data_IF_131727492744
#
_entry.id   IF_131727492744
#
_cell.length_a   1.000
_cell.length_b   1.000
_cell.length_c   1.000
_cell.angle_alpha   90.00
_cell.angle_beta   90.00
_cell.angle_gamma   90.00
#
_symmetry.space_group_name_H-M   'P 1'
#
loop_
_entity.id
_entity.type
_entity.pdbx_description
1 polymer ?
#
# COMPACT_ATOMS: atom_id res chain seq x y z
N UNK A 1 -22.14 -7.58 0.80
CA UNK A 1 -22.22 -5.72 0.33
C UNK A 1 -20.56 -4.99 0.29
N UNK A 2 -20.66 -4.63 1.48
CA UNK A 2 -19.40 -3.66 1.87
C UNK A 2 -17.98 -4.00 1.49
N UNK A 3 -17.82 -5.38 1.57
CA UNK A 3 -16.33 -5.87 1.19
C UNK A 3 -16.06 -5.78 0.03
N UNK A 4 -17.05 -5.74 -1.28
CA UNK A 4 -17.55 -6.08 -2.83
C UNK A 4 -17.39 -4.64 -3.30
N UNK A 5 -18.25 -3.74 -2.36
CA UNK A 5 -17.82 -1.88 -2.58
C UNK A 5 -16.19 -1.84 -2.48
N UNK A 6 -15.92 -1.91 -1.23
CA UNK A 6 -14.18 -1.35 -1.07
C UNK A 6 -13.20 -2.43 -2.20
N UNK A 7 -13.32 -3.63 -2.56
CA UNK A 7 -12.70 -4.28 -3.40
C UNK A 7 -13.10 -3.47 -4.76
N UNK A 8 -14.47 -2.94 -5.31
CA UNK A 8 -13.77 -2.43 -6.20
C UNK A 8 -13.61 -1.07 -6.68
N UNK A 9 -14.37 -0.17 -5.51
CA UNK A 9 -14.06 1.07 -5.89
C UNK A 9 -12.96 1.79 -5.18
N UNK A 10 -12.12 1.26 -4.44
CA UNK A 10 -11.34 2.01 -3.32
C UNK A 10 -10.21 1.96 -4.59
N UNK A 11 -10.17 3.68 -4.55
CA UNK A 11 -8.88 4.26 -5.07
C UNK A 11 -7.26 3.69 -5.01
N UNK A 12 -7.12 3.17 -3.85
CA UNK A 12 -5.24 2.79 -3.37
C UNK A 12 -5.59 1.19 -4.58
N UNK A 13 -6.36 0.76 -4.48
CA UNK A 13 -6.46 -0.62 -4.81
C UNK A 13 -6.61 -0.84 -6.02
N UNK A 14 -7.26 0.16 -7.12
CA UNK A 14 -7.52 0.67 -8.52
C UNK A 14 -6.16 1.30 -8.69
N UNK A 15 -5.03 1.86 -8.20
CA UNK A 15 -3.72 2.65 -8.28
C UNK A 15 -2.94 1.51 -8.76
N UNK A 16 -3.14 0.37 -7.02
CA UNK A 16 -1.89 -1.26 -7.45
C UNK A 16 -2.60 -1.61 -8.38
N UNK A 17 -3.48 -1.88 -8.94
CA UNK A 17 -3.69 -3.10 -10.45
C UNK A 17 -3.44 -2.08 -11.40
N UNK A 18 -3.19 -0.55 -11.68
CA UNK A 18 -2.61 0.37 -12.66
C UNK A 18 -0.90 -0.15 -12.84
N UNK A 19 0.01 -0.45 -11.54
CA UNK A 19 0.98 -1.09 -10.85
C UNK A 19 1.15 -1.95 -11.83
N UNK A 20 0.34 -3.21 -11.86
CA UNK A 20 0.01 -4.37 -12.50
C UNK A 20 0.50 -4.24 -14.10
N UNK A 21 -0.24 -3.40 -14.48
CA UNK A 21 -0.42 -2.94 -16.04
C UNK A 21 0.48 -2.16 -16.46
N UNK A 22 1.40 -1.69 -15.73
CA UNK A 22 2.83 -0.69 -15.74
C UNK A 22 3.96 -1.94 -15.73
N UNK A 23 3.98 -2.53 -14.78
CA UNK A 23 4.87 -4.04 -15.03
C UNK A 23 4.81 -4.92 -16.08
N UNK A 24 3.85 -4.91 -17.21
CA UNK A 24 3.82 -5.37 -18.09
C UNK A 24 3.96 -4.72 -19.19
N UNK A 25 4.37 -3.41 -18.85
CA UNK A 25 4.42 -2.23 -20.19
C UNK A 25 6.32 -2.87 -19.99
N UNK A 26 6.94 -2.28 -19.24
CA UNK A 26 8.23 -2.70 -18.68
C UNK A 26 8.72 -3.92 -19.34
N UNK A 27 7.82 -5.23 -19.23
CA UNK A 27 8.35 -6.59 -19.87
C UNK A 27 8.55 -6.67 -21.37
N UNK A 28 7.53 -5.76 -22.12
CA UNK A 28 7.05 -5.10 -23.60
C UNK A 28 8.65 -4.46 -23.93
N UNK A 29 8.60 -3.21 -23.26
CA UNK A 29 10.21 -2.37 -23.43
C UNK A 29 11.18 -3.50 -23.22
N UNK A 30 11.26 -4.12 -22.30
CA UNK A 30 12.47 -5.39 -22.28
C UNK A 30 12.74 -6.01 -23.52
N UNK A 31 11.67 -6.57 -23.76
CA UNK A 31 11.64 -7.09 -25.21
C UNK A 31 11.99 -6.24 -25.87
N UNK A 32 11.36 -4.85 -26.05
CA UNK A 32 11.86 -4.52 -27.48
C UNK A 32 12.95 -4.33 -27.63
N UNK A 33 14.34 -4.68 -26.88
CA UNK A 33 15.19 -4.16 -26.74
C UNK A 33 16.13 -5.20 -27.35
N UNK A 34 15.57 -6.39 -28.12
CA UNK A 34 15.81 -7.85 -28.71
C UNK A 34 15.66 -6.97 -30.20
N UNK A 35 14.43 -6.23 -30.59
CA UNK A 35 14.25 -5.74 -31.63
C UNK A 35 15.05 -4.26 -32.43
N UNK A 36 15.28 -4.12 -34.03
CA UNK A 36 15.89 -3.48 -33.89
C UNK A 36 14.92 -1.50 -34.08
N UNK A 37 15.50 -0.69 -34.13
CA UNK A 37 15.45 0.52 -34.05
C UNK A 37 15.40 1.06 -35.30
N UNK A 38 14.13 1.62 -35.71
CA UNK A 38 14.34 2.44 -36.78
C UNK A 38 13.75 4.18 -36.29
N UNK A 39 14.80 4.74 -37.06
CA UNK A 39 14.60 6.27 -36.52
C UNK A 39 15.02 6.97 -38.22
N UNK A 40 13.53 7.98 -38.77
CA UNK A 40 14.12 8.92 -39.76
C UNK A 40 13.84 10.10 -38.89
N UNK A 41 15.17 10.80 -39.59
CA UNK A 41 15.63 12.40 -39.07
C UNK A 41 15.55 12.92 -39.99
N UNK A 42 15.24 14.35 -39.75
CA UNK A 42 15.91 15.58 -41.15
C UNK A 42 16.34 16.69 -40.35
N UNK A 43 17.21 17.36 -40.98
CA UNK A 43 17.69 18.58 -40.15
C UNK A 43 17.99 19.54 -41.51
N UNK A 44 18.27 20.65 -41.52
CA UNK A 44 18.67 21.74 -42.29
C UNK A 44 19.45 22.36 -41.38
N UNK A 45 20.69 23.06 -42.07
CA UNK A 45 21.61 23.88 -41.24
C UNK A 45 22.08 24.84 -42.33
N UNK A 46 22.49 26.10 -41.62
CA UNK A 46 23.02 27.15 -42.65
C UNK A 46 24.64 27.38 -42.37
N UNK A 47 25.40 26.99 -43.17
CA UNK A 47 26.60 26.92 -42.92
C UNK A 47 27.36 28.24 -43.67
N UNK A 48 28.62 28.85 -42.69
CA UNK A 48 29.03 29.90 -43.18
C UNK A 48 30.08 29.75 -42.76
N UNK A 49 30.93 29.67 -43.95
CA UNK A 49 32.16 29.15 -44.07
C UNK A 49 33.70 30.29 -43.94
N UNK A 50 34.31 31.31 -43.44
CA UNK A 50 35.17 32.02 -43.00
C UNK A 50 36.47 31.97 -43.91
N UNK A 51 37.14 30.60 -43.83
CA UNK A 51 37.99 30.23 -44.16
C UNK A 51 38.30 28.56 -44.50
N UNK A 52 38.59 28.58 -45.92
CA UNK A 52 38.54 27.05 -46.48
C UNK A 52 40.38 26.93 -47.27
N UNK A 53 41.06 25.92 -47.09
CA UNK A 53 42.41 26.31 -47.55
C UNK A 53 42.53 24.50 -47.81
N UNK A 54 43.04 24.41 -48.94
CA UNK A 54 43.36 23.43 -49.46
C UNK A 54 44.81 22.62 -48.88
N UNK A 55 44.86 21.23 -49.13
CA UNK A 55 46.31 20.69 -48.13
C UNK A 55 47.13 21.11 -48.95
N UNK A 56 47.74 21.80 -49.84
CA UNK A 56 49.31 22.68 -50.22
C UNK A 56 49.47 23.63 -50.81
N UNK A 57 47.93 24.72 -49.48
CA UNK A 57 48.30 26.25 -48.97
C UNK A 57 47.95 26.96 -49.57
N UNK A 58 47.07 26.58 -50.85
CA UNK A 58 46.23 27.38 -51.66
C UNK A 58 45.22 27.20 -51.30
N UNK A 59 44.20 28.99 -51.05
CA UNK A 59 42.60 29.09 -50.59
C UNK A 59 41.90 28.25 -51.52
N UNK A 60 40.78 27.73 -51.15
CA UNK A 60 39.82 27.30 -52.06
C UNK A 60 38.76 28.10 -52.20
N UNK A 61 37.99 27.85 -53.36
CA UNK A 61 36.86 28.93 -52.90
C UNK A 61 34.98 28.57 -52.29
N UNK A 62 35.37 29.50 -50.88
CA UNK A 62 33.89 29.54 -50.65
C UNK A 62 32.61 30.07 -51.11
N UNK A 63 31.79 28.65 -50.59
CA UNK A 63 30.74 29.30 -51.04
C UNK A 63 29.67 28.64 -49.38
N UNK A 64 28.50 29.53 -48.97
CA UNK A 64 27.84 29.43 -48.48
C UNK A 64 26.85 28.53 -48.77
N UNK A 65 26.32 27.29 -47.73
CA UNK A 65 25.71 26.41 -48.03
C UNK A 65 24.50 26.07 -47.39
N UNK A 66 23.35 25.64 -47.57
CA UNK A 66 22.53 24.94 -46.34
C UNK A 66 22.12 23.90 -46.35
N UNK A 67 23.00 23.18 -46.21
CA UNK A 67 22.97 21.74 -46.14
C UNK A 67 21.23 20.96 -45.63
N UNK A 68 20.52 20.23 -46.40
CA UNK A 68 19.14 19.56 -45.60
C UNK A 68 19.57 18.18 -46.02
N UNK A 69 19.69 17.57 -44.50
CA UNK A 69 19.94 16.29 -44.72
C UNK A 69 18.66 15.00 -44.00
N UNK A 70 19.03 14.06 -44.98
CA UNK A 70 17.54 13.48 -44.41
C UNK A 70 17.74 11.73 -44.26
N UNK A 71 17.97 11.15 -42.81
CA UNK A 71 18.48 9.92 -42.78
C UNK A 71 17.02 8.86 -42.10
N UNK A 72 17.09 7.68 -42.74
CA UNK A 72 16.67 6.74 -42.14
C UNK A 72 18.19 5.76 -41.40
N UNK A 73 17.74 5.42 -40.46
CA UNK A 73 18.91 4.88 -39.28
C UNK A 73 18.08 3.51 -39.26
N UNK A 74 17.93 2.15 -39.08
CA UNK A 74 17.89 0.80 -38.22
C UNK A 74 19.31 0.45 -37.36
N UNK A 75 19.19 0.50 -36.21
CA UNK A 75 20.24 -0.11 -35.54
C UNK A 75 19.25 -1.45 -34.78
N UNK A 76 20.57 -2.02 -34.69
CA UNK A 76 19.72 -3.87 -34.38
C UNK A 76 21.29 -4.15 -33.00
N UNK A 77 20.82 -3.85 -32.09
CA UNK A 77 21.98 -4.64 -30.91
C UNK A 77 22.21 -6.19 -31.25
N UNK A 78 22.86 -6.89 -31.58
CA UNK A 78 23.63 -8.12 -31.86
C UNK A 78 24.23 -8.98 -30.19
N UNK A 79 24.90 -8.55 -29.73
CA UNK A 79 25.78 -8.90 -28.26
C UNK A 79 25.48 -8.02 -27.38
N UNK A 80 24.75 -8.43 -26.55
CA UNK A 80 24.51 -7.60 -24.98
C UNK A 80 24.59 -8.49 -24.15
N UNK A 81 25.88 -8.88 -23.33
CA UNK A 81 25.63 -9.76 -22.52
C UNK A 81 24.51 -9.61 -20.91
N UNK A 82 23.89 -8.09 -20.97
CA UNK A 82 22.85 -7.57 -20.07
C UNK A 82 21.73 -8.04 -19.93
N UNK A 83 21.14 -8.02 -21.42
CA UNK A 83 20.21 -7.88 -21.29
C UNK A 83 18.87 -9.25 -21.21
N UNK A 84 19.55 -9.94 -21.24
CA UNK A 84 18.76 -11.54 -20.26
C UNK A 84 18.61 -11.52 -19.24
N UNK A 85 19.79 -10.60 -18.33
CA UNK A 85 19.12 -10.31 -17.10
C UNK A 85 18.10 -9.38 -16.99
N UNK A 86 18.32 -8.31 -17.61
CA UNK A 86 16.93 -7.01 -17.39
C UNK A 86 15.80 -7.46 -18.02
N UNK A 87 15.84 -8.68 -18.91
CA UNK A 87 14.17 -9.36 -19.48
C UNK A 87 13.74 -10.02 -18.40
N UNK A 88 14.94 -11.22 -17.55
CA UNK A 88 14.29 -11.97 -16.41
C UNK A 88 13.82 -10.77 -14.84
N UNK A 89 14.41 -9.88 -14.84
CA UNK A 89 13.95 -8.86 -14.17
C UNK A 89 12.85 -8.02 -14.60
N UNK A 90 12.59 -8.04 -15.41
CA UNK A 90 11.33 -7.27 -15.97
C UNK A 90 9.78 -8.36 -15.32
N UNK A 91 10.27 -10.02 -15.92
CA UNK A 91 9.59 -11.29 -16.17
C UNK A 91 9.45 -11.18 -14.69
N UNK A 92 10.15 -11.00 -13.14
CA UNK A 92 10.23 -11.09 -11.95
C UNK A 92 9.26 -9.85 -11.62
N UNK A 93 9.67 -8.85 -12.47
CA UNK A 93 8.85 -7.37 -11.71
C UNK A 93 7.55 -7.46 -11.83
N UNK A 94 6.81 -8.68 -12.97
CA UNK A 94 5.27 -8.85 -12.83
C UNK A 94 5.04 -9.76 -11.64
N UNK A 95 5.70 -10.16 -11.54
CA UNK A 95 5.23 -11.36 -10.39
C UNK A 95 5.48 -10.65 -8.54
N UNK A 96 6.63 -9.66 -8.71
CA UNK A 96 6.44 -8.44 -7.85
C UNK A 96 5.13 -7.61 -7.96
N UNK A 97 4.32 -7.40 -8.40
CA UNK A 97 3.77 -6.45 -8.46
C UNK A 97 2.41 -7.06 -8.42
N UNK A 98 1.70 -8.22 -8.75
CA UNK A 98 0.72 -9.57 -8.64
C UNK A 98 1.30 -9.79 -7.01
N UNK A 99 2.42 -9.89 -6.66
CA UNK A 99 2.65 -9.99 -4.97
C UNK A 99 2.03 -8.57 -4.16
N UNK A 100 2.75 -7.81 -4.59
CA UNK A 100 2.34 -6.35 -3.97
C UNK A 100 0.65 -6.09 -4.02
N UNK A 101 -0.37 -6.09 -5.20
CA UNK A 101 -1.36 -6.43 -5.23
C UNK A 101 -2.45 -6.81 -4.22
N UNK A 102 -1.60 -7.96 -4.41
CA UNK A 102 -2.67 -9.62 -3.16
C UNK A 102 -2.45 -8.83 -1.94
N UNK A 103 -1.15 -8.27 -1.45
CA UNK A 103 -0.89 -7.31 -0.09
C UNK A 103 -1.93 -6.71 -0.01
N UNK A 104 -2.04 -5.44 -1.25
CA UNK A 104 -2.71 -4.34 -0.99
C UNK A 104 -4.31 -5.00 -0.66
N UNK A 105 -4.79 -5.72 -1.75
CA UNK A 105 -6.19 -6.39 -1.55
C UNK A 105 -6.13 -7.06 -0.06
N UNK A 106 -5.68 -7.30 0.20
CA UNK A 106 -5.52 -8.16 2.15
C UNK A 106 -5.46 -6.82 3.04
N UNK A 107 -4.99 -6.00 2.73
CA UNK A 107 -4.95 -4.67 4.03
C UNK A 107 -6.06 -4.00 3.18
N UNK A 108 -6.92 -3.92 2.45
CA UNK A 108 -8.04 -2.93 2.40
C UNK A 108 -9.28 -3.46 2.86
N UNK A 109 -9.18 -5.51 1.95
CA UNK A 109 -10.26 -6.25 2.81
C UNK A 109 -10.17 -5.88 4.34
N UNK A 110 -9.00 -6.24 5.41
CA UNK A 110 -8.77 -6.31 6.25
C UNK A 110 -9.31 -4.68 7.05
N UNK A 111 -9.02 -3.48 6.26
CA UNK A 111 -9.31 -2.26 7.35
C UNK A 111 -10.49 -1.97 6.86
N UNK A 112 -11.34 -2.65 5.83
CA UNK A 112 -12.69 -2.61 5.52
C UNK A 112 -13.37 -3.39 6.36
N UNK A 113 -12.88 -4.38 7.20
CA UNK A 113 -13.58 -5.65 8.18
C UNK A 113 -13.38 -4.62 9.57
N UNK A 114 -12.33 -3.46 9.75
CA UNK A 114 -11.99 -2.67 11.04
C UNK A 114 -12.97 -1.69 11.17
N UNK A 115 -13.14 -0.66 9.66
CA UNK A 115 -14.23 -0.05 9.91
C UNK A 115 -15.45 -0.10 9.73
N UNK A 116 -15.82 -1.23 8.89
CA UNK A 116 -17.67 -1.90 9.57
C UNK A 116 -17.57 -2.35 10.74
N UNK A 117 -16.96 -3.22 11.17
CA UNK A 117 -17.04 -3.86 12.83
C UNK A 117 -17.08 -2.18 13.73
N UNK A 118 -15.76 -1.38 13.59
CA UNK A 118 -15.75 -0.14 14.36
C UNK A 118 -17.09 0.62 14.19
N UNK A 119 -17.78 0.90 13.18
CA UNK A 119 -19.07 1.57 13.23
C UNK A 119 -20.14 0.82 13.97
N UNK A 120 -20.24 -0.42 13.93
CA UNK A 120 -21.49 -1.24 14.44
C UNK A 120 -21.00 -0.78 16.11
N UNK A 121 -19.97 -1.01 16.28
CA UNK A 121 -19.18 -1.08 17.76
C UNK A 121 -19.54 0.49 18.23
N UNK A 122 -19.26 1.88 17.42
CA UNK A 122 -19.24 3.14 17.74
C UNK A 122 -20.57 3.29 18.17
N UNK A 123 -22.15 2.73 16.99
CA UNK A 123 -23.30 3.48 17.09
C UNK A 123 -23.67 2.72 18.40
N UNK A 124 -23.21 0.90 18.65
CA UNK A 124 -24.11 0.41 20.21
C UNK A 124 -23.30 1.60 21.21
N UNK A 125 -21.93 2.02 21.40
CA UNK A 125 -21.99 2.32 22.20
C UNK A 125 -22.56 3.38 22.36
N UNK A 126 -22.97 4.48 21.33
CA UNK A 126 -24.01 5.68 21.68
C UNK A 126 -25.05 4.95 22.11
N UNK A 127 -25.95 4.37 21.73
CA UNK A 127 -27.46 3.70 21.89
C UNK A 127 -27.04 3.44 23.01
N UNK A 128 -26.18 3.20 23.77
CA UNK A 128 -25.98 2.81 25.49
C UNK A 128 -26.19 3.93 25.89
N UNK A 129 -25.05 4.80 25.73
CA UNK A 129 -24.69 5.91 26.96
C UNK A 129 -26.07 6.77 26.55
N UNK A 130 -26.38 6.82 25.66
CA UNK A 130 -28.35 7.48 25.46
C UNK A 130 -29.06 7.29 26.73
N UNK A 131 -29.27 6.08 26.25
CA UNK A 131 -29.75 4.98 26.87
C UNK A 131 -29.38 5.19 28.98
N UNK A 132 -28.48 5.40 29.06
CA UNK A 132 -28.10 5.23 30.37
C UNK A 132 -28.26 7.04 30.82
N UNK A 133 -27.98 7.99 30.04
CA UNK A 133 -28.42 9.03 29.92
C UNK A 133 -30.07 9.49 30.14
N UNK A 134 -30.82 8.48 29.91
CA UNK A 134 -32.33 8.92 29.73
C UNK A 134 -32.55 8.17 31.39
N UNK A 135 -31.63 6.84 31.72
CA UNK A 135 -32.00 6.28 33.03
C UNK A 135 -31.35 7.06 34.07
N UNK A 136 -30.40 7.55 33.92
CA UNK A 136 -30.28 8.72 35.25
C UNK A 136 -30.77 9.94 35.27
N UNK A 137 -31.14 10.58 33.83
CA UNK A 137 -32.37 11.73 34.36
C UNK A 137 -33.85 11.29 34.88
N UNK A 138 -34.05 10.39 34.82
CA UNK A 138 -34.98 9.58 35.44
C UNK A 138 -34.98 9.82 37.02
N UNK A 139 -33.79 9.38 37.01
CA UNK A 139 -33.05 9.04 39.03
C UNK A 139 -33.31 9.82 39.54
N UNK A 140 -32.51 11.25 38.76
CA UNK A 140 -32.59 12.38 39.80
C UNK A 140 -33.60 13.21 39.50
N UNK A 141 -35.29 12.75 38.56
CA UNK A 141 -36.16 13.43 38.82
C UNK A 141 -36.54 12.82 39.84
N UNK A 142 -36.72 11.37 40.44
CA UNK A 142 -37.29 10.53 41.47
C UNK A 142 -36.75 10.99 42.54
N UNK A 143 -35.06 11.15 42.33
CA UNK A 143 -34.73 11.22 43.92
C UNK A 143 -34.63 12.63 44.18
N UNK A 144 -35.24 13.43 43.90
CA UNK A 144 -35.85 15.02 43.84
C UNK A 144 -37.45 14.83 44.56
N UNK A 145 -37.92 14.80 44.40
CA UNK A 145 -39.51 13.96 44.50
C UNK A 145 -38.90 13.54 46.30
N UNK A 146 -38.30 12.25 45.87
CA UNK A 146 -37.88 11.99 47.68
C UNK A 146 -37.75 12.69 48.42
N UNK A 147 -36.84 13.79 48.13
CA UNK A 147 -35.93 14.76 48.88
C UNK A 147 -36.75 15.60 49.83
N UNK A 148 -37.83 16.24 48.68
CA UNK A 148 -39.21 16.86 48.53
C UNK A 148 -39.86 15.67 50.27
N UNK A 149 -40.10 14.54 49.90
CA UNK A 149 -40.50 14.01 51.09
C UNK A 149 -39.54 13.65 52.25
N UNK A 150 -38.73 13.89 52.52
CA UNK A 150 -37.88 13.79 53.80
C UNK A 150 -37.21 12.63 53.55
N UNK A 151 -37.53 11.34 52.24
CA UNK A 151 -37.10 10.37 52.46
C UNK A 151 -35.38 9.56 52.31
N UNK A 152 -34.58 10.95 51.37
CA UNK A 152 -33.31 10.59 51.09
C UNK A 152 -32.79 12.00 51.58
N UNK A 153 -31.45 12.41 51.35
CA UNK A 153 -30.55 13.36 51.66
C UNK A 153 -30.26 14.24 50.77
N UNK A 154 -30.03 15.57 50.79
CA UNK A 154 -29.35 16.56 49.55
C UNK A 154 -28.30 15.61 49.28
N UNK A 155 -27.07 15.13 50.17
CA UNK A 155 -26.07 14.45 49.20
C UNK A 155 -26.49 13.09 48.16
N UNK A 156 -27.43 12.55 48.41
CA UNK A 156 -27.66 11.49 47.93
C UNK A 156 -28.48 12.16 46.48
N UNK A 157 -29.28 13.25 46.51
CA UNK A 157 -29.03 13.89 44.96
C UNK A 157 -27.70 14.60 44.58
N UNK A 158 -27.17 15.32 44.88
CA UNK A 158 -26.04 15.75 44.54
C UNK A 158 -25.03 14.39 43.60
N UNK A 159 -25.08 12.94 44.55
CA UNK A 159 -24.35 12.20 44.24
C UNK A 159 -25.46 11.81 42.57
N UNK A 160 -26.76 11.84 42.53
CA UNK A 160 -27.67 11.42 41.44
C UNK A 160 -27.16 12.55 40.30
N UNK A 161 -27.07 13.37 40.47
CA UNK A 161 -26.67 15.03 39.65
C UNK A 161 -25.28 14.80 39.14
N UNK A 162 -24.43 14.25 39.90
CA UNK A 162 -23.07 14.10 39.29
C UNK A 162 -22.70 13.07 38.45
N UNK A 163 -23.77 12.02 38.61
CA UNK A 163 -23.57 10.82 37.66
C UNK A 163 -24.25 11.18 36.29
N UNK A 164 -25.47 11.59 36.83
CA UNK A 164 -26.20 12.22 35.04
C UNK A 164 -24.73 13.12 34.63
N UNK A 165 -24.32 14.10 35.52
CA UNK A 165 -23.47 15.06 34.73
C UNK A 165 -22.28 14.32 33.76
N UNK A 166 -21.93 13.01 34.63
CA UNK A 166 -20.91 11.95 33.65
C UNK A 166 -20.99 11.32 32.79
N UNK A 167 -22.51 11.05 33.36
CA UNK A 167 -23.31 10.22 31.87
C UNK A 167 -23.30 11.34 30.54
N UNK A 168 -23.54 12.01 30.65
CA UNK A 168 -23.61 13.48 29.62
C UNK A 168 -22.58 13.55 28.85
N UNK A 169 -21.15 13.38 29.78
CA UNK A 169 -19.99 13.42 29.15
C UNK A 169 -19.65 12.38 28.09
N UNK A 170 -19.82 11.58 28.92
CA UNK A 170 -19.68 10.00 28.13
C UNK A 170 -20.59 9.74 27.03
N UNK A 171 -21.83 10.54 26.88
CA UNK A 171 -22.59 10.60 25.40
C UNK A 171 -21.62 10.94 24.82
N UNK A 172 -21.19 12.64 24.93
CA UNK A 172 -20.59 13.43 23.83
C UNK A 172 -19.38 12.92 23.15
N UNK A 173 -18.45 12.02 23.80
CA UNK A 173 -17.52 11.41 23.58
C UNK A 173 -18.08 10.39 22.90
N UNK A 174 -19.34 9.45 23.11
CA UNK A 174 -19.79 8.48 22.15
C UNK A 174 -20.30 8.98 20.60
N UNK A 175 -21.27 10.38 21.08
CA UNK A 175 -20.77 10.74 19.71
C UNK A 175 -20.20 11.13 18.97
N UNK A 176 -19.03 11.94 19.42
CA UNK A 176 -18.06 12.00 18.66
C UNK A 176 -16.93 10.72 18.00
N UNK A 177 -17.30 9.43 18.81
CA UNK A 177 -16.78 8.50 18.26
C UNK A 177 -17.46 7.86 17.25
N UNK A 178 -18.77 7.78 17.40
CA UNK A 178 -19.59 7.47 15.91
C UNK A 178 -19.53 8.25 14.73
N UNK A 179 -19.21 9.53 14.79
CA UNK A 179 -19.27 10.71 14.04
C UNK A 179 -17.23 10.31 12.95
N UNK A 180 -16.58 9.39 14.16
CA UNK A 180 -15.31 9.25 13.60
C UNK A 180 -15.29 8.04 12.92
N UNK A 181 -16.01 7.02 13.67
CA UNK A 181 -15.99 5.91 12.88
C UNK A 181 -16.85 6.02 11.39
N UNK A 182 -17.85 6.69 11.65
CA UNK A 182 -18.55 7.16 10.14
C UNK A 182 -17.92 7.19 9.71
N UNK A 183 -17.09 8.47 9.26
CA UNK A 183 -15.97 9.30 8.58
C UNK A 183 -14.80 7.93 8.33
N UNK A 184 -14.71 7.15 8.73
CA UNK A 184 -13.64 6.46 8.65
C UNK A 184 -14.12 4.83 7.84
N UNK A 185 -15.43 4.80 8.03
CA UNK A 185 -16.12 3.81 7.19
C UNK A 185 -15.83 4.56 5.48
N UNK A 186 -16.59 5.79 5.60
CA UNK A 186 -16.98 6.67 4.82
C UNK A 186 -16.01 6.41 3.46
N UNK A 187 -14.37 6.53 4.28
CA UNK A 187 -12.87 6.68 3.45
C UNK A 187 -12.92 5.96 2.93
N UNK A 188 -13.07 4.21 3.97
CA UNK A 188 -12.47 2.99 2.98
C UNK A 188 -13.29 2.14 1.92
N UNK A 189 -14.55 1.94 2.36
CA UNK A 189 -15.72 2.10 2.28
C UNK A 189 -16.59 2.31 0.75
N UNK A 190 -16.19 3.78 1.73
CA UNK A 190 -17.74 4.93 0.42
C UNK A 190 -18.84 5.15 1.33
N UNK A 191 -19.55 6.09 0.90
CA UNK A 191 -20.31 6.46 1.11
C UNK A 191 -21.35 5.36 2.02
N UNK A 192 -22.32 6.07 3.50
CA UNK A 192 -23.17 4.76 3.88
C UNK A 192 -24.44 5.98 4.18
N UNK A 193 -25.94 5.36 3.82
CA UNK A 193 -26.97 6.45 3.87
C UNK A 193 -27.70 6.15 5.19
N UNK A 194 -27.69 5.34 5.66
CA UNK A 194 -28.41 4.66 6.59
C UNK A 194 -27.46 3.76 7.79
N UNK A 195 -26.28 3.89 9.18
CA UNK A 195 -25.64 3.07 9.48
C UNK A 195 -26.44 1.91 10.66
N UNK A 196 -27.62 2.17 10.74
CA UNK A 196 -28.31 1.41 11.57
C UNK A 196 -28.49 0.23 10.76
N UNK A 197 -29.00 0.11 9.15
CA UNK A 197 -28.98 -0.84 8.47
C UNK A 197 -27.88 -1.86 8.81
N UNK A 198 -27.10 -1.49 8.98
CA UNK A 198 -25.39 -2.39 9.08
C UNK A 198 -25.90 -3.70 10.36
N UNK A 199 -25.58 -4.64 9.57
CA UNK A 199 -26.06 -5.94 10.71
C UNK A 199 -24.79 -6.35 11.40
N UNK A 200 -24.68 -6.92 12.22
CA UNK A 200 -24.11 -7.92 13.35
C UNK A 200 -24.00 -9.60 12.68
N UNK A 201 -23.72 -9.17 11.29
CA UNK A 201 -23.31 -10.54 10.80
C UNK A 201 -22.73 -11.63 11.70
N UNK A 202 -22.75 -13.07 12.19
CA UNK A 202 -21.53 -13.76 12.40
C UNK A 202 -20.22 -13.90 11.42
N UNK A 203 -19.40 -13.77 11.66
CA UNK A 203 -18.15 -13.73 11.10
C UNK A 203 -18.24 -15.00 10.64
N UNK A 204 -17.52 -15.10 9.45
CA UNK A 204 -17.07 -16.32 7.94
C UNK A 204 -16.86 -17.32 9.17
N UNK A 205 -16.76 -18.67 8.49
CA UNK A 205 -16.64 -19.73 9.12
C UNK A 205 -15.06 -19.56 8.54
N UNK A 206 -14.05 -19.03 9.22
CA UNK A 206 -12.78 -19.03 8.52
C UNK A 206 -12.01 -20.85 8.91
N UNK A 207 -11.30 -21.71 8.13
CA UNK A 207 -10.69 -22.37 8.85
C UNK A 207 -8.89 -22.02 9.03
N UNK A 208 -9.00 -21.55 10.48
CA UNK A 208 -7.93 -21.48 10.97
C UNK A 208 -6.77 -22.21 11.66
N UNK A 209 -5.98 -22.87 11.11
CA UNK A 209 -4.92 -23.61 11.77
C UNK A 209 -5.07 -24.09 13.24
N UNK A 210 -4.83 -25.52 13.19
CA UNK A 210 -5.41 -26.04 15.00
C UNK A 210 -4.28 -25.53 16.04
N UNK A 211 -2.93 -25.44 15.12
CA UNK A 211 -1.55 -24.76 16.20
C UNK A 211 -0.44 -23.97 15.52
N UNK A 212 0.03 -23.62 16.61
CA UNK A 212 1.21 -22.45 16.61
C UNK A 212 2.35 -22.77 15.19
N UNK A 213 2.74 -24.31 15.03
CA UNK A 213 3.50 -24.22 13.85
C UNK A 213 2.91 -24.45 12.41
N UNK A 214 1.49 -25.07 12.52
CA UNK A 214 1.26 -25.21 11.34
C UNK A 214 0.68 -23.68 10.69
N UNK A 215 0.35 -22.65 11.14
CA UNK A 215 -0.09 -21.37 11.11
C UNK A 215 1.05 -20.64 10.54
N UNK A 216 2.61 -21.21 11.21
CA UNK A 216 3.65 -20.31 10.76
C UNK A 216 4.23 -20.88 9.27
N UNK A 217 4.21 -22.14 9.52
CA UNK A 217 4.36 -22.87 7.75
C UNK A 217 3.90 -22.36 6.99
N UNK A 218 2.48 -22.26 6.92
CA UNK A 218 1.00 -21.58 6.34
C UNK A 218 1.43 -20.31 5.95
N UNK A 219 1.92 -19.65 6.58
CA UNK A 219 2.28 -17.92 6.71
C UNK A 219 3.74 -17.88 5.72
N UNK A 220 4.39 -18.89 6.07
CA UNK A 220 6.41 -18.75 5.24
C UNK A 220 5.78 -19.40 2.97
N UNK A 221 4.46 -19.83 3.82
CA UNK A 221 4.08 -20.41 1.78
C UNK A 221 3.53 -19.09 1.10
N UNK A 222 2.67 -18.12 2.37
CA UNK A 222 1.43 -17.58 1.10
C UNK A 222 1.52 -15.78 1.85
N UNK A 223 2.65 -15.75 2.68
CA UNK A 223 2.91 -14.43 3.30
C UNK A 223 3.23 -13.52 1.54
N UNK A 224 1.96 -12.49 1.19
CA UNK A 224 2.92 -11.72 0.31
C UNK A 224 4.14 -10.33 0.67
N UNK A 225 4.19 -10.42 2.00
CA UNK A 225 5.45 -9.35 2.54
C UNK A 225 6.67 -10.41 1.90
N UNK A 226 6.54 -11.73 2.26
CA UNK A 226 7.66 -13.00 2.21
C UNK A 226 8.17 -13.01 0.62
N UNK A 227 6.69 -13.00 -0.26
CA UNK A 227 6.83 -13.67 -1.60
C UNK A 227 7.34 -12.03 -1.84
N UNK A 228 7.35 -10.69 -1.93
CA UNK A 228 7.77 -9.37 -2.02
C UNK A 228 9.09 -9.58 -2.02
N UNK A 229 9.47 -9.66 -0.40
CA UNK A 229 11.41 -9.86 -0.32
C UNK A 229 11.74 -10.74 -0.72
N UNK A 230 11.62 -11.66 -1.24
CA UNK A 230 12.24 -12.42 -2.03
C UNK A 230 12.35 -13.01 -3.76
N UNK A 231 11.46 -11.85 -4.40
CA UNK A 231 11.04 -10.58 -5.23
C UNK A 231 12.04 -9.93 -5.49
N UNK A 232 12.06 -9.10 -4.68
CA UNK A 232 13.15 -8.47 -4.40
C UNK A 232 14.79 -8.76 -4.65
N UNK A 233 14.71 -9.72 -3.46
CA UNK A 233 16.28 -10.61 -3.18
C UNK A 233 16.65 -11.06 -5.05
N UNK A 234 15.63 -11.49 -5.52
CA UNK A 234 15.82 -12.44 -6.66
C UNK A 234 15.89 -10.94 -8.32
N UNK A 235 15.46 -9.69 -7.93
CA UNK A 235 16.11 -8.98 -9.05
C UNK A 235 16.96 -8.00 -9.15
N UNK A 236 17.29 -8.44 -7.57
CA UNK A 236 19.02 -7.88 -7.16
C UNK A 236 19.72 -8.62 -7.63
N UNK A 237 19.91 -9.53 -7.76
CA UNK A 237 20.53 -10.97 -8.62
C UNK A 237 21.20 -10.30 -9.68
N UNK A 238 19.67 -10.25 -10.27
CA UNK A 238 19.66 -9.85 -12.06
C UNK A 238 20.97 -8.48 -12.44
N UNK A 239 20.10 -7.22 -11.29
CA UNK A 239 20.50 -5.88 -11.36
C UNK A 239 22.35 -6.41 -11.18
N UNK A 240 23.09 -7.41 -10.51
CA UNK A 240 24.41 -7.84 -10.15
C UNK A 240 24.52 -8.34 -11.53
N UNK A 241 24.34 -9.19 -12.43
CA UNK A 241 24.38 -9.89 -13.64
C UNK A 241 24.49 -8.67 -14.68
N UNK A 242 23.42 -7.88 -14.72
CA UNK A 242 23.20 -6.55 -15.74
C UNK A 242 24.27 -5.46 -15.46
N UNK A 243 24.80 -5.32 -14.03
CA UNK A 243 26.03 -4.67 -14.14
C UNK A 243 27.51 -5.02 -14.05
N UNK A 244 27.47 -6.72 -14.54
CA UNK A 244 28.69 -7.30 -14.34
C UNK A 244 28.89 -7.25 -16.21
N UNK A 245 27.57 -6.95 -16.65
CA UNK A 245 27.37 -7.28 -18.32
C UNK A 245 28.14 -5.74 -18.71
N UNK A 246 28.10 -4.73 -18.00
CA UNK A 246 28.64 -3.25 -18.45
C UNK A 246 30.60 -3.52 -18.22
N UNK A 247 30.83 -4.70 -18.11
CA UNK A 247 32.00 -4.70 -18.29
C UNK A 247 32.86 -4.93 -19.32
N UNK A 248 31.54 -5.84 -20.19
CA UNK A 248 31.57 -7.25 -21.39
C UNK A 248 31.63 -5.56 -22.84
N UNK A 249 32.04 -6.58 -24.12
CA UNK A 249 31.88 -5.78 -24.97
C UNK A 249 30.33 -6.10 -25.56
N UNK A 250 29.79 -4.96 -26.35
CA UNK A 250 28.62 -4.99 -26.81
C UNK A 250 28.78 -4.92 -28.41
N UNK A 251 27.71 -5.17 -28.92
CA UNK A 251 28.09 -5.13 -31.07
C UNK A 251 26.20 -4.75 -31.16
N UNK A 252 27.05 -3.39 -32.29
CA UNK A 252 25.53 -3.26 -32.72
C UNK A 252 25.88 -3.52 -34.33
N UNK A 253 24.70 -3.39 -35.02
CA UNK A 253 24.91 -3.66 -36.44
C UNK A 253 23.67 -2.35 -36.49
N UNK A 254 24.04 -1.49 -37.77
CA UNK A 254 23.49 -0.14 -38.36
C UNK A 254 23.76 -0.07 -39.69
N UNK A 255 22.57 0.26 -40.21
CA UNK A 255 21.92 0.59 -42.02
C UNK A 255 21.57 2.21 -41.59
N UNK A 256 22.26 2.64 -42.50
CA UNK A 256 21.95 3.98 -42.47
C UNK A 256 21.85 4.90 -44.10
N UNK A 257 20.77 4.96 -44.44
CA UNK A 257 20.39 5.62 -45.57
C UNK A 257 20.31 7.17 -45.55
N UNK A 258 21.42 7.80 -45.91
CA UNK A 258 21.22 9.25 -46.20
C UNK A 258 20.78 9.87 -47.55
N UNK A 259 20.26 11.28 -47.76
CA UNK A 259 20.64 12.11 -48.61
C UNK A 259 20.67 13.72 -47.84
N UNK A 260 21.68 14.37 -48.49
CA UNK A 260 21.77 15.24 -48.03
C UNK A 260 21.99 16.27 -49.75
N UNK A 261 21.15 17.61 -49.54
CA UNK A 261 20.66 18.54 -50.59
C UNK A 261 22.00 19.66 -50.27
N UNK A 262 22.29 20.18 -51.49
CA UNK A 262 23.21 21.77 -51.25
C UNK A 262 24.40 21.07 -50.05
N UNK A 263 25.07 20.03 -50.55
CA UNK A 263 26.34 19.49 -49.70
C UNK A 263 27.78 20.62 -49.62
N UNK A 264 28.04 21.00 -50.62
CA UNK A 264 29.17 21.89 -50.81
C UNK A 264 29.12 22.52 -52.31
N UNK A 265 30.13 23.62 -52.22
CA UNK A 265 30.34 24.36 -53.63
C UNK A 265 30.66 23.48 -55.10
N UNK A 266 30.90 22.53 -55.07
CA UNK A 266 31.06 20.95 -55.73
C UNK A 266 30.26 20.37 -55.96
N UNK A 267 29.08 19.12 -55.22
CA UNK A 267 28.59 18.86 -55.54
C UNK A 267 27.12 19.26 -54.64
N UNK A 268 25.61 18.92 -55.08
CA UNK A 268 24.77 19.42 -54.95
C UNK A 268 23.99 18.59 -54.07
N UNK A 269 23.76 17.52 -54.43
CA UNK A 269 23.51 16.43 -53.69
C UNK A 269 24.20 14.98 -53.46
N UNK A 270 24.00 14.30 -52.58
CA UNK A 270 24.60 13.21 -51.89
C UNK A 270 23.66 11.92 -51.49
N UNK A 271 23.44 11.00 -52.13
CA UNK A 271 22.71 9.80 -51.49
C UNK A 271 23.92 9.05 -51.38
N UNK A 272 23.97 8.19 -49.58
CA UNK A 272 24.97 7.12 -49.30
C UNK A 272 24.09 6.37 -48.39
N UNK A 273 24.19 4.79 -49.12
CA UNK A 273 23.74 4.01 -47.94
C UNK A 273 24.86 3.35 -47.11
N UNK A 274 24.96 3.00 -45.51
CA UNK A 274 25.89 2.66 -45.26
C UNK A 274 25.61 1.60 -44.08
N UNK A 275 26.38 0.71 -44.03
CA UNK A 275 26.25 -0.82 -43.40
C UNK A 275 27.41 -0.97 -42.38
N UNK A 276 27.16 -0.67 -41.31
CA UNK A 276 28.21 -0.72 -40.02
C UNK A 276 28.25 -1.44 -39.19
N UNK A 277 28.90 -2.45 -39.03
CA UNK A 277 29.50 -3.10 -37.44
C UNK A 277 30.10 -2.61 -36.31
N UNK A 278 29.80 -1.95 -35.58
CA UNK A 278 30.58 -1.88 -33.88
C UNK A 278 30.06 -2.37 -32.81
N UNK A 279 31.90 -3.22 -32.48
CA UNK A 279 31.83 -3.44 -31.80
C UNK A 279 32.61 -2.49 -30.59
N UNK A 280 32.05 -2.59 -29.41
CA UNK A 280 32.47 -0.93 -27.91
C UNK A 280 32.65 -1.93 -26.91
N UNK A 281 33.98 -1.49 -26.55
CA UNK A 281 34.08 -2.70 -24.84
C UNK A 281 35.18 -1.61 -24.29
N UNK A 282 34.17 -1.08 -23.24
CA UNK A 282 34.50 -0.49 -22.08
C UNK A 282 35.48 -0.83 -21.35
N UNK A 283 37.16 -1.21 -21.85
CA UNK A 283 38.25 -1.63 -21.47
C UNK A 283 38.45 -0.57 -20.12
N UNK A 284 38.43 0.58 -20.11
CA UNK A 284 38.41 1.33 -19.00
C UNK A 284 37.62 2.77 -18.98
N UNK A 285 37.12 2.76 -17.75
CA UNK A 285 35.94 3.87 -17.74
C UNK A 285 36.06 4.41 -16.38
N UNK A 286 37.28 4.55 -16.01
CA UNK A 286 37.36 5.42 -14.70
C UNK A 286 37.42 4.61 -13.25
N UNK A 287 37.33 3.70 -13.24
CA UNK A 287 36.96 2.71 -12.44
C UNK A 287 35.36 2.70 -11.97
N UNK A 288 33.99 3.12 -12.85
CA UNK A 288 33.06 3.33 -12.86
C UNK A 288 32.11 2.18 -12.91
N UNK A 289 32.82 1.19 -13.80
CA UNK A 289 31.78 -0.12 -13.99
C UNK A 289 32.08 -1.00 -13.03
N UNK A 290 33.51 -0.73 -12.02
CA UNK A 290 33.89 -1.88 -10.94
C UNK A 290 33.11 -1.31 -9.99
N UNK A 291 33.09 0.18 -9.62
CA UNK A 291 32.28 0.83 -9.07
C UNK A 291 30.87 0.24 -8.69
N UNK A 292 30.51 0.54 -9.93
CA UNK A 292 28.79 0.22 -10.39
C UNK A 292 28.71 -1.56 -9.86
N UNK A 293 29.56 -2.06 -10.13
CA UNK A 293 29.15 -3.65 -10.00
C UNK A 293 29.40 -3.84 -8.22
N UNK A 294 30.54 -3.48 -7.25
CA UNK A 294 30.57 -3.73 -6.34
C UNK A 294 29.09 -3.06 -5.58
N UNK A 295 28.69 -1.64 -5.81
CA UNK A 295 27.14 -1.47 -5.46
C UNK A 295 26.12 -2.40 -5.57
N UNK A 296 26.30 -3.13 -6.62
CA UNK A 296 25.15 -3.72 -6.90
C UNK A 296 25.29 -5.12 -5.84
N UNK A 297 26.64 -5.56 -6.10
CA UNK A 297 26.64 -6.79 -5.04
C UNK A 297 26.31 -6.36 -3.31
N UNK A 298 26.67 -5.28 -3.32
CA UNK A 298 26.26 -4.34 -1.84
C UNK A 298 24.46 -4.54 -1.59
N UNK A 299 23.69 -4.34 -2.67
CA UNK A 299 22.22 -4.48 -2.43
C UNK A 299 22.22 -5.66 -2.66
N UNK A 300 22.37 -6.52 -3.53
CA UNK A 300 22.18 -7.79 -3.35
C UNK A 300 22.18 -8.32 -2.06
N UNK A 301 23.57 -7.79 -1.33
CA UNK A 301 23.57 -8.33 0.17
C UNK A 301 22.40 -7.73 1.23
N UNK A 302 22.02 -6.68 0.85
CA UNK A 302 20.96 -5.79 1.54
C UNK A 302 19.83 -6.09 1.39
N UNK A 303 19.50 -6.61 0.33
CA UNK A 303 17.94 -7.51 -0.34
C UNK A 303 18.06 -8.71 0.86
N UNK A 304 19.26 -9.63 0.48
CA UNK A 304 19.12 -10.95 0.94
C UNK A 304 19.24 -11.05 2.75
N UNK A 305 19.61 -9.69 3.01
CA UNK A 305 19.46 -9.29 4.66
C UNK A 305 18.16 -9.26 5.01
N UNK A 306 17.56 -8.36 4.21
CA UNK A 306 16.10 -7.80 4.70
C UNK A 306 15.22 -9.19 4.33
N UNK A 307 15.38 -10.30 3.41
CA UNK A 307 14.57 -11.12 3.34
C UNK A 307 14.93 -12.03 4.38
N UNK A 308 15.92 -12.20 5.05
CA UNK A 308 16.41 -13.00 6.89
C UNK A 308 15.59 -12.27 7.63
N UNK A 309 15.56 -11.03 7.55
CA UNK A 309 15.04 -10.12 8.69
C UNK A 309 13.58 -10.53 8.86
N UNK A 310 13.22 -10.31 7.43
CA UNK A 310 11.19 -10.38 6.56
C UNK A 310 10.90 -11.51 7.53
N UNK A 311 11.60 -13.00 7.08
CA UNK A 311 11.48 -14.33 7.47
C UNK A 311 11.20 -14.50 8.99
N UNK A 312 12.21 -13.65 9.77
CA UNK A 312 12.26 -13.57 11.14
C UNK A 312 10.96 -13.10 12.06
N UNK A 313 10.49 -11.69 11.29
CA UNK A 313 9.70 -11.15 11.27
C UNK A 313 8.34 -11.49 11.67
N UNK A 314 8.01 -12.23 10.31
CA UNK A 314 7.22 -13.14 10.27
C UNK A 314 6.47 -13.82 10.86
N UNK A 315 7.69 -14.84 11.87
CA UNK A 315 7.55 -15.74 12.65
C UNK A 315 6.89 -15.19 13.65
N UNK A 316 7.49 -13.70 14.18
CA UNK A 316 7.09 -13.04 15.20
C UNK A 316 5.84 -12.50 15.21
N UNK A 317 5.43 -12.09 14.22
CA UNK A 317 4.04 -11.56 14.17
C UNK A 317 3.35 -12.06 14.09
N UNK A 318 3.57 -13.77 13.57
CA UNK A 318 1.98 -15.07 13.32
C UNK A 318 2.17 -15.34 14.51
N UNK A 319 3.38 -15.39 15.10
CA UNK A 319 3.11 -15.79 17.11
C UNK A 319 2.22 -14.91 18.02
N UNK A 320 2.54 -13.98 17.54
CA UNK A 320 1.78 -12.89 18.01
C UNK A 320 0.22 -12.51 17.87
N UNK A 321 -0.05 -13.11 16.53
CA UNK A 321 -1.63 -12.33 16.13
C UNK A 321 -1.87 -14.37 17.21
N UNK A 322 -1.40 -15.44 16.65
CA UNK A 322 -1.84 -16.35 17.76
C UNK A 322 -2.15 -16.49 19.13
N UNK A 323 -1.43 -15.75 19.76
CA UNK A 323 -1.68 -15.10 21.01
C UNK A 323 -2.71 -14.38 21.41
N UNK A 324 -2.72 -13.57 20.57
CA UNK A 324 -3.56 -12.54 20.51
C UNK A 324 -5.19 -13.37 20.14
N UNK A 325 -5.07 -13.91 19.49
CA UNK A 325 -6.26 -14.76 19.11
C UNK A 325 -6.84 -15.69 20.30
N UNK A 326 -6.05 -16.75 20.83
CA UNK A 326 -6.36 -17.36 21.88
C UNK A 326 -6.46 -16.44 23.17
N UNK A 327 -5.88 -14.97 23.42
CA UNK A 327 -6.57 -14.33 24.19
C UNK A 327 -7.44 -13.64 23.90
N UNK A 328 -8.05 -13.84 22.91
CA UNK A 328 -9.37 -12.53 22.99
C UNK A 328 -10.36 -14.10 22.77
N UNK A 329 -10.42 -15.05 22.65
CA UNK A 329 -11.36 -15.73 22.61
C UNK A 329 -11.83 -16.41 24.23
N UNK A 330 -10.75 -16.71 25.00
CA UNK A 330 -10.66 -16.46 26.64
C UNK A 330 -11.08 -15.42 26.89
N UNK A 331 -10.97 -14.39 26.58
CA UNK A 331 -11.14 -12.93 27.08
C UNK A 331 -12.91 -12.88 27.30
N UNK A 332 -13.70 -13.18 25.57
CA UNK A 332 -14.92 -13.59 24.88
C UNK A 332 -15.89 -14.33 26.46
N UNK A 333 -15.39 -15.33 26.67
CA UNK A 333 -15.69 -16.28 27.06
C UNK A 333 -16.20 -15.75 28.71
N UNK A 334 -15.26 -15.08 29.35
CA UNK A 334 -15.01 -14.23 30.76
C UNK A 334 -16.16 -13.19 30.76
N UNK A 335 -16.10 -12.19 29.33
CA UNK A 335 -16.63 -11.37 29.35
C UNK A 335 -18.16 -11.48 29.49
N UNK A 336 -18.45 -12.59 28.73
CA UNK A 336 -19.76 -13.19 28.90
C UNK A 336 -20.59 -13.33 30.17
N UNK A 337 -19.49 -14.63 30.47
CA UNK A 337 -20.04 -14.55 31.94
C UNK A 337 -20.09 -13.36 33.40
N UNK A 338 -19.16 -12.45 32.77
CA UNK A 338 -18.94 -11.39 33.62
C UNK A 338 -20.68 -10.33 33.63
N UNK A 339 -21.24 -10.22 31.97
CA UNK A 339 -22.36 -9.41 31.99
C UNK A 339 -23.50 -10.06 32.20
N UNK A 340 -23.39 -11.50 32.26
CA UNK A 340 -24.43 -12.44 32.67
C UNK A 340 -24.79 -12.58 34.41
N UNK A 341 -23.83 -12.30 35.09
CA UNK A 341 -23.89 -11.54 36.45
C UNK A 341 -23.96 -10.60 36.66
N UNK A 342 -23.68 -9.88 35.99
CA UNK A 342 -23.99 -8.28 36.23
C UNK A 342 -25.86 -7.98 35.99
N UNK A 343 -26.04 -8.70 35.17
CA UNK A 343 -27.66 -8.58 34.54
C UNK A 343 -28.27 -9.03 35.89
N UNK A 344 -28.01 -10.48 36.56
CA UNK A 344 -28.56 -10.59 37.78
C UNK A 344 -28.38 -10.26 39.17
N UNK A 345 -27.21 -9.77 38.82
CA UNK A 345 -27.00 -8.60 40.35
C UNK A 345 -28.03 -7.49 40.02
N UNK A 346 -27.98 -6.43 38.94
CA UNK A 346 -28.98 -5.75 38.80
C UNK A 346 -30.02 -5.16 39.12
N UNK A 347 -31.22 -6.21 38.11
CA UNK A 347 -32.25 -6.90 38.80
C UNK A 347 -32.71 -7.84 40.23
N UNK A 348 -32.03 -7.71 40.71
CA UNK A 348 -32.00 -8.02 42.22
C UNK A 348 -32.09 -6.97 43.13
N UNK A 349 -30.95 -5.79 42.41
CA UNK A 349 -30.53 -4.49 43.15
C UNK A 349 -31.55 -3.32 43.04
N UNK A 350 -32.14 -3.07 42.08
CA UNK A 350 -33.37 -2.63 41.72
C UNK A 350 -34.93 -3.56 42.29
N UNK A 351 -34.43 -4.02 42.16
CA UNK A 351 -35.95 -5.15 42.88
C UNK A 351 -36.01 -4.69 44.33
N UNK A 352 -35.01 -5.15 45.05
CA UNK A 352 -35.13 -4.73 46.62
C UNK A 352 -35.22 -2.99 46.66
N UNK A 353 -34.17 -2.12 45.94
CA UNK A 353 -34.58 -1.21 45.83
C UNK A 353 -35.91 -0.62 45.58
N UNK A 354 -36.61 -0.94 45.06
CA UNK A 354 -38.14 -1.01 44.56
C UNK A 354 -38.55 -1.04 45.98
N UNK A 355 -38.68 -2.48 46.21
CA UNK A 355 -39.11 -2.97 47.83
C UNK A 355 -39.25 -1.98 48.78
N UNK A 356 -38.40 -0.52 49.15
CA UNK A 356 -38.32 -0.17 50.15
C UNK A 356 -37.63 -1.03 51.30
N UNK A 357 -36.30 -1.75 50.92
CA UNK A 357 -35.35 -2.59 51.43
C UNK A 357 -34.24 -1.33 51.81
N UNK A 358 -33.16 -1.73 52.95
CA UNK A 358 -32.20 -0.99 53.09
C UNK A 358 -30.79 -0.50 51.77
N UNK A 359 -31.01 -0.95 50.32
CA UNK A 359 -30.62 -0.74 49.75
C UNK A 359 -30.36 1.37 49.03
N UNK A 360 -29.67 1.68 48.72
CA UNK A 360 -29.23 2.79 48.78
C UNK A 360 -29.12 3.00 47.29
N UNK A 361 -29.56 4.10 46.95
CA UNK A 361 -29.33 5.23 45.32
C UNK A 361 -27.99 4.36 44.35
N UNK A 362 -27.19 4.69 45.62
CA UNK A 362 -25.62 4.69 44.89
C UNK A 362 -25.64 3.49 44.53
N UNK A 363 -25.58 2.10 45.53
CA UNK A 363 -25.89 0.86 45.05
C UNK A 363 -26.72 0.32 43.29
N UNK A 364 -27.99 1.08 43.22
CA UNK A 364 -28.41 1.34 41.87
C UNK A 364 -27.70 1.62 41.19
N UNK A 365 -26.94 3.07 41.05
CA UNK A 365 -26.37 3.73 40.41
C UNK A 365 -25.09 2.73 39.65
N UNK A 366 -24.42 2.28 41.07
CA UNK A 366 -23.16 1.59 40.70
C UNK A 366 -23.48 -0.02 39.69
N UNK A 367 -24.64 -0.82 40.52
CA UNK A 367 -24.57 -1.73 39.71
C UNK A 367 -25.05 -1.15 37.99
N UNK A 368 -26.04 -0.33 37.82
CA UNK A 368 -26.19 -0.12 36.67
C UNK A 368 -25.05 0.84 36.10
N UNK A 369 -24.00 0.75 36.25
CA UNK A 369 -22.59 1.17 35.83
C UNK A 369 -21.66 -0.06 35.52
N UNK A 370 -22.20 -1.14 35.80
CA UNK A 370 -21.47 -2.29 35.75
C UNK A 370 -22.21 -3.24 35.01
N UNK A 371 -23.06 -2.86 34.13
CA UNK A 371 -24.19 -3.37 33.19
C UNK A 371 -23.68 -2.51 31.92
#
# INVERSE_FOLDING_TARGET
AALKKAYNDNNELNAERESLNISEQELKISISSYLPSVTLSGSKSSEDTNKLTNQNGTDATISDVDPTVQSLTITQTIIDFGRGAELEKSKIGIDLAKAKLLKKEQEILYKSIEAYTGLITANEKLKINRSNVNLLDRQVETDRIRLERGSISISDVAQSESSLAEAKAKLIQAENDFLTSKLNYESVIGKIMNPELLKKESIFEVNLPTELNSAIELSKKNNPSLIIANLEYQQSKNDTISARSDLAPTATLSFDRSQTDDLNSTYDEKEQDTLKATVTWPFFSGGKNYANLNKSRSLELQKNLLLKNMTTKNQTDVASAWSNFQSNKSLLISVRAQVNAAEIANEGIVAEYNSGSDRTTLEVIQSNSLL
#
